data_IF_016158149473
#
_entry.id   IF_016158149473
#
_cell.length_a   1.000
_cell.length_b   1.000
_cell.length_c   1.000
_cell.angle_alpha   90.00
_cell.angle_beta   90.00
_cell.angle_gamma   90.00
#
_symmetry.space_group_name_H-M   'P 1'
#
loop_
_entity.id
_entity.type
_entity.pdbx_description
1 polymer ?
#
# COMPACT_ATOMS: atom_id res chain seq x y z
N UNK A 1 -40.53 -31.37 -1.95
CA UNK A 1 -39.97 -30.67 -0.74
C UNK A 1 -39.59 -31.22 0.09
N UNK A 2 -38.01 -32.01 0.10
CA UNK A 2 -37.97 -33.19 1.29
C UNK A 2 -36.78 -32.26 2.82
N UNK A 3 -37.78 -32.57 3.46
CA UNK A 3 -36.99 -31.41 4.90
C UNK A 3 -36.08 -32.97 5.44
N UNK A 4 -34.10 -32.54 5.16
CA UNK A 4 -33.96 -33.80 6.09
C UNK A 4 -33.77 -33.18 7.48
N UNK A 5 -34.01 -33.79 8.53
CA UNK A 5 -33.96 -33.36 9.79
C UNK A 5 -32.48 -34.46 9.95
N UNK A 6 -31.29 -33.86 10.26
CA UNK A 6 -30.37 -34.29 10.85
C UNK A 6 -30.23 -34.33 12.04
N UNK A 7 -30.14 -35.61 13.00
CA UNK A 7 -30.38 -35.86 14.34
C UNK A 7 -28.46 -35.40 14.80
N UNK A 8 -28.36 -34.47 15.72
CA UNK A 8 -27.40 -33.74 16.61
C UNK A 8 -26.48 -34.35 17.22
N UNK A 9 -27.22 -35.74 17.11
CA UNK A 9 -26.28 -36.57 18.69
C UNK A 9 -25.78 -37.72 17.47
N UNK A 10 -25.27 -37.73 16.50
CA UNK A 10 -24.34 -38.25 16.00
C UNK A 10 -22.86 -38.03 16.27
N UNK A 11 -22.57 -36.76 16.45
CA UNK A 11 -21.20 -36.04 16.12
C UNK A 11 -20.69 -36.07 17.67
N UNK A 12 -21.25 -36.47 18.69
CA UNK A 12 -20.89 -37.08 19.92
C UNK A 12 -19.92 -38.45 20.08
N UNK A 13 -19.88 -39.16 19.56
CA UNK A 13 -19.30 -40.67 19.07
C UNK A 13 -18.09 -40.44 18.89
N UNK A 14 -17.57 -39.74 18.17
CA UNK A 14 -16.58 -39.38 17.19
C UNK A 14 -15.23 -38.69 18.06
N UNK A 15 -15.86 -38.44 19.04
CA UNK A 15 -14.68 -37.57 19.93
C UNK A 15 -13.90 -38.11 20.75
N UNK A 16 -14.52 -39.53 21.76
CA UNK A 16 -13.86 -40.36 22.24
C UNK A 16 -13.96 -41.74 21.83
N UNK A 17 -12.55 -41.99 21.52
CA UNK A 17 -12.38 -43.21 21.79
C UNK A 17 -10.61 -43.41 20.99
N UNK A 18 -9.70 -42.88 21.70
CA UNK A 18 -8.35 -44.09 22.58
C UNK A 18 -7.83 -43.41 23.30
N UNK A 19 -7.61 -44.52 24.63
CA UNK A 19 -6.73 -44.42 25.34
C UNK A 19 -5.13 -44.63 25.64
N UNK A 20 -4.48 -43.65 25.26
CA UNK A 20 -2.81 -43.50 25.34
C UNK A 20 -3.04 -42.26 26.09
N UNK A 21 -2.09 -43.42 27.39
CA UNK A 21 -1.47 -41.70 28.63
C UNK A 21 -0.50 -41.41 28.17
N UNK A 22 0.28 -40.10 28.38
CA UNK A 22 1.27 -39.09 28.21
C UNK A 22 1.52 -38.69 27.01
N UNK A 23 0.61 -37.33 26.97
CA UNK A 23 1.29 -35.87 26.38
C UNK A 23 -0.17 -35.16 26.63
N UNK A 24 -0.46 -34.31 28.04
CA UNK A 24 -1.26 -33.16 27.59
C UNK A 24 -0.59 -32.01 27.18
N UNK A 25 -0.82 -32.42 25.63
CA UNK A 25 -1.15 -31.06 24.74
C UNK A 25 -2.25 -30.21 25.29
N UNK A 26 -1.93 -28.64 25.42
CA UNK A 26 -2.64 -28.18 25.86
C UNK A 26 -4.12 -28.01 24.60
N UNK A 27 -5.16 -28.59 25.52
CA UNK A 27 -6.69 -28.05 24.08
C UNK A 27 -6.74 -26.72 24.38
N UNK A 28 -6.08 -26.23 22.91
CA UNK A 28 -6.29 -24.36 22.73
C UNK A 28 -8.18 -24.70 22.50
N UNK A 29 -8.90 -24.25 23.22
CA UNK A 29 -9.88 -23.51 22.73
C UNK A 29 -9.87 -22.06 22.34
N UNK A 30 -10.10 -22.56 21.26
CA UNK A 30 -10.01 -21.40 20.21
C UNK A 30 -11.29 -20.74 20.03
N UNK A 31 -11.86 -20.08 20.92
CA UNK A 31 -12.82 -18.86 21.08
C UNK A 31 -13.34 -18.11 20.34
N UNK A 32 -14.82 -17.96 19.48
CA UNK A 32 -14.89 -16.97 18.55
C UNK A 32 -14.81 -15.47 18.92
N UNK A 33 -13.78 -14.62 18.85
CA UNK A 33 -13.86 -13.53 19.24
C UNK A 33 -14.98 -12.39 19.15
N UNK A 34 -15.75 -12.24 19.99
CA UNK A 34 -17.36 -11.66 20.27
C UNK A 34 -17.12 -10.07 19.39
N UNK A 35 -15.88 -9.61 18.77
CA UNK A 35 -15.88 -8.59 18.30
C UNK A 35 -15.16 -8.04 17.04
N UNK A 36 -15.49 -8.90 15.93
CA UNK A 36 -14.96 -8.92 14.88
C UNK A 36 -15.51 -7.67 14.33
N UNK A 37 -14.88 -6.52 14.03
CA UNK A 37 -14.90 -5.89 13.06
C UNK A 37 -14.11 -5.07 12.02
N UNK A 38 -15.10 -4.64 10.76
CA UNK A 38 -14.47 -4.46 9.74
C UNK A 38 -13.37 -2.91 9.85
N UNK A 39 -12.36 -3.23 9.50
CA UNK A 39 -11.14 -1.92 9.66
C UNK A 39 -11.15 -1.33 8.52
N UNK A 40 -11.49 -1.84 7.08
CA UNK A 40 -11.06 -1.23 5.88
C UNK A 40 -11.60 -1.86 4.84
N UNK A 41 -12.27 -1.48 3.84
CA UNK A 41 -12.38 -1.69 2.39
C UNK A 41 -11.69 -0.99 1.43
N UNK A 42 -11.58 -2.22 0.03
CA UNK A 42 -11.09 -1.10 -1.09
C UNK A 42 -12.93 -1.17 -2.10
N UNK A 43 -13.71 0.10 -2.58
CA UNK A 43 -14.92 0.37 -2.86
C UNK A 43 -14.64 1.05 -4.38
N UNK A 44 -15.38 1.12 -5.21
CA UNK A 44 -15.50 1.17 -6.68
C UNK A 44 -14.84 1.43 -7.85
N UNK A 45 -14.00 0.13 -7.63
CA UNK A 45 -12.73 -0.74 -8.63
C UNK A 45 -13.59 -0.81 -9.61
N UNK A 46 -14.54 -0.67 -10.41
CA UNK A 46 -15.13 -1.12 -11.36
C UNK A 46 -15.39 0.27 -12.61
N UNK A 47 -15.88 1.48 -11.44
CA UNK A 47 -16.48 2.63 -11.80
C UNK A 47 -15.16 4.17 -12.21
N UNK A 48 -13.91 3.48 -10.92
CA UNK A 48 -12.96 4.55 -11.01
C UNK A 48 -12.01 4.03 -12.04
N UNK A 49 -11.14 5.12 -12.69
CA UNK A 49 -10.03 5.42 -13.64
C UNK A 49 -8.96 4.15 -12.96
N UNK A 50 -8.23 3.39 -13.76
CA UNK A 50 -7.85 2.09 -12.92
C UNK A 50 -6.25 3.07 -12.18
N UNK A 51 -5.94 4.14 -12.18
CA UNK A 51 -4.74 4.57 -11.74
C UNK A 51 -5.30 5.15 -10.57
N UNK A 52 -6.25 5.13 -10.19
CA UNK A 52 -7.29 5.25 -8.84
C UNK A 52 -7.66 3.87 -7.62
N UNK A 53 -6.95 4.48 -6.78
CA UNK A 53 -8.15 3.43 -5.31
C UNK A 53 -8.65 4.28 -4.17
N UNK A 54 -10.11 3.76 -4.28
CA UNK A 54 -11.07 4.23 -3.31
C UNK A 54 -10.78 3.33 -2.51
N UNK A 55 -10.36 3.80 -0.96
CA UNK A 55 -10.51 3.24 0.56
C UNK A 55 -11.21 3.54 1.63
N UNK A 56 -12.32 2.66 2.27
CA UNK A 56 -12.82 3.23 3.52
C UNK A 56 -11.88 2.68 4.34
N UNK A 57 -11.73 3.64 5.51
CA UNK A 57 -11.06 2.98 6.61
C UNK A 57 -12.24 3.34 7.87
N UNK A 58 -12.96 2.33 8.71
CA UNK A 58 -13.41 2.22 9.80
C UNK A 58 -12.48 2.41 10.76
N UNK A 59 -12.71 3.92 11.70
CA UNK A 59 -11.99 3.94 13.32
C UNK A 59 -13.16 3.43 14.34
N UNK A 60 -12.26 2.31 14.65
CA UNK A 60 -12.73 1.69 16.07
C UNK A 60 -12.63 2.21 17.35
N UNK A 61 -12.38 2.94 17.70
CA UNK A 61 -11.73 3.57 18.98
C UNK A 61 -11.67 5.44 18.65
N UNK A 62 -12.16 6.03 19.37
CA UNK A 62 -12.12 7.73 19.31
C UNK A 62 -10.75 7.93 19.65
N UNK A 63 -9.92 7.61 20.14
CA UNK A 63 -8.74 7.80 21.17
C UNK A 63 -7.55 7.40 19.94
N UNK A 64 -7.70 5.97 18.97
CA UNK A 64 -6.81 6.09 18.01
C UNK A 64 -6.72 6.72 16.58
N UNK A 65 -5.61 7.22 16.29
CA UNK A 65 -5.85 7.96 15.34
C UNK A 65 -5.64 7.27 13.92
N UNK A 66 -6.04 7.67 12.45
CA UNK A 66 -5.90 7.37 11.38
C UNK A 66 -4.78 6.65 11.32
N UNK A 67 -3.48 7.43 11.66
CA UNK A 67 -2.22 5.91 11.66
C UNK A 67 -1.52 6.68 9.80
N UNK A 68 -1.64 7.92 9.60
CA UNK A 68 -0.89 8.60 8.72
C UNK A 68 -0.90 10.18 8.72
N UNK A 69 0.04 10.56 8.18
CA UNK A 69 0.58 11.71 8.05
C UNK A 69 0.24 12.41 6.19
N UNK A 70 -0.49 13.35 6.14
CA UNK A 70 -0.11 14.37 5.09
C UNK A 70 0.83 15.39 4.97
N UNK A 71 0.95 15.37 3.41
CA UNK A 71 1.73 17.16 2.87
C UNK A 71 1.56 17.40 1.77
N UNK A 72 1.69 18.84 1.82
CA UNK A 72 1.46 19.39 0.29
C UNK A 72 3.04 18.86 -0.51
N UNK A 73 2.74 18.72 -1.52
CA UNK A 73 3.96 18.79 -2.64
C UNK A 73 3.50 18.93 -4.05
N UNK A 74 3.70 18.26 -5.01
CA UNK A 74 3.83 18.83 -6.32
C UNK A 74 3.74 17.65 -7.42
N UNK A 75 2.43 17.62 -7.98
CA UNK A 75 1.74 16.58 -8.72
C UNK A 75 1.66 17.01 -9.92
N UNK A 76 2.51 15.75 -11.05
CA UNK A 76 2.61 16.30 -12.48
C UNK A 76 1.53 15.63 -13.10
N UNK A 77 0.42 16.74 -13.63
CA UNK A 77 -0.10 16.69 -14.70
C UNK A 77 0.04 16.91 -16.12
N UNK A 78 -1.00 15.89 -17.21
CA UNK A 78 -0.62 16.06 -18.40
C UNK A 78 -1.73 16.35 -19.37
N UNK A 79 -1.64 17.68 -19.15
CA UNK A 79 -2.97 18.55 -20.28
C UNK A 79 -2.36 18.95 -21.69
N UNK A 80 -3.32 19.54 -21.87
CA UNK A 80 -3.32 19.85 -23.38
C UNK A 80 -2.02 20.50 -23.44
N UNK A 81 -1.07 21.49 -22.99
CA UNK A 81 -0.01 22.47 -22.85
C UNK A 81 1.23 21.65 -22.42
N UNK A 82 1.34 19.96 -22.17
CA UNK A 82 2.27 19.55 -21.98
C UNK A 82 2.11 19.16 -20.68
N UNK A 83 3.08 18.90 -19.70
CA UNK A 83 3.33 18.57 -18.36
C UNK A 83 3.35 19.43 -17.69
N UNK A 84 2.65 19.67 -16.65
CA UNK A 84 2.27 20.42 -15.45
C UNK A 84 2.30 20.29 -14.11
N UNK A 85 3.52 21.48 -13.39
CA UNK A 85 3.31 21.10 -12.00
C UNK A 85 2.44 21.85 -11.12
N UNK A 86 1.34 21.12 -10.69
CA UNK A 86 0.12 21.72 -9.77
C UNK A 86 0.26 21.05 -8.38
N UNK A 87 -0.09 21.86 -7.28
CA UNK A 87 -0.19 21.67 -5.89
C UNK A 87 -0.78 20.11 -5.60
N UNK A 88 -0.48 19.65 -5.04
CA UNK A 88 -1.24 18.24 -4.42
C UNK A 88 -1.04 17.87 -3.33
N UNK A 89 -1.59 17.12 -2.59
CA UNK A 89 -1.71 16.14 -1.17
C UNK A 89 -0.96 14.98 -1.23
N UNK A 90 -0.21 14.45 -0.04
CA UNK A 90 0.28 13.40 -0.50
C UNK A 90 0.57 12.61 1.32
N UNK A 91 0.21 11.44 0.87
CA UNK A 91 0.67 10.56 2.35
C UNK A 91 2.29 10.74 3.02
N UNK A 92 2.97 11.24 3.55
CA UNK A 92 4.46 11.54 4.13
C UNK A 92 4.76 10.59 5.20
N UNK A 93 4.15 9.86 5.69
CA UNK A 93 4.22 9.15 6.87
C UNK A 93 2.96 7.74 6.82
N UNK A 94 3.55 6.68 7.22
CA UNK A 94 2.36 5.58 7.80
C UNK A 94 2.93 5.63 9.13
N UNK A 95 1.86 5.59 10.52
CA UNK A 95 2.34 5.57 11.78
C UNK A 95 2.62 3.49 12.01
N UNK A 96 3.53 3.27 12.37
CA UNK A 96 3.64 1.65 12.67
C UNK A 96 2.64 0.91 13.48
N UNK A 97 1.67 -0.14 13.18
CA UNK A 97 0.91 -0.78 13.48
C UNK A 97 -0.52 0.29 13.55
N UNK A 98 -0.61 1.85 13.10
CA UNK A 98 -1.35 2.46 12.86
C UNK A 98 -2.50 1.49 11.65
N UNK A 99 -3.96 2.43 12.25
CA UNK A 99 -4.86 1.60 11.06
C UNK A 99 -4.86 1.51 9.71
N UNK A 100 -4.07 3.11 9.43
CA UNK A 100 -3.81 2.91 7.82
C UNK A 100 -3.23 1.70 7.74
N UNK A 101 -1.72 1.43 8.13
CA UNK A 101 -0.58 0.92 7.92
C UNK A 101 -0.99 -0.93 7.81
N UNK A 102 -1.54 -0.81 8.63
CA UNK A 102 -2.68 -2.62 9.20
C UNK A 102 -3.19 -2.89 7.79
N UNK A 103 -3.79 -1.45 7.25
CA UNK A 103 -5.05 -2.32 6.18
C UNK A 103 -4.00 -2.65 5.44
N UNK A 104 -2.55 -1.96 4.89
CA UNK A 104 -1.96 -2.58 3.20
C UNK A 104 -2.35 -1.40 2.34
N UNK A 105 -3.46 -1.21 2.56
CA UNK A 105 -4.37 -0.47 1.30
C UNK A 105 -3.41 1.10 0.85
N UNK A 106 -3.04 1.65 2.07
CA UNK A 106 -2.56 3.07 1.93
C UNK A 106 -0.49 2.96 1.38
N UNK A 107 -0.26 3.65 0.83
CA UNK A 107 1.21 4.03 0.77
C UNK A 107 1.88 5.34 0.85
N UNK A 108 3.08 5.42 1.77
CA UNK A 108 3.81 7.00 1.64
C UNK A 108 3.67 6.93 0.02
N UNK A 109 3.61 8.28 -0.23
CA UNK A 109 3.57 8.77 -1.61
C UNK A 109 2.21 9.02 -2.27
N UNK A 110 1.37 8.26 -1.47
CA UNK A 110 0.22 7.96 -2.96
C UNK A 110 -0.53 10.13 -2.91
N UNK A 111 -1.20 10.38 -3.72
CA UNK A 111 -1.32 11.67 -4.30
C UNK A 111 -3.05 11.14 -3.59
N UNK A 112 -3.45 12.04 -2.84
CA UNK A 112 -4.43 12.24 -2.28
C UNK A 112 -5.67 12.60 -3.09
N UNK A 113 -6.66 12.35 -3.76
CA UNK A 113 -7.05 12.86 -5.19
C UNK A 113 -9.16 13.53 -4.66
N UNK A 114 -9.18 12.92 -3.51
CA UNK A 114 -10.57 12.87 -3.05
C UNK A 114 -10.47 12.56 -1.12
N UNK A 115 -11.42 13.38 -0.42
CA UNK A 115 -11.99 12.99 0.73
C UNK A 115 -13.32 12.99 0.92
N UNK A 116 -14.24 11.37 1.35
CA UNK A 116 -15.44 11.60 1.36
C UNK A 116 -16.12 12.35 0.41
N UNK A 117 -15.83 11.64 -1.21
CA UNK A 117 -16.24 12.37 -2.42
C UNK A 117 -15.85 13.92 -3.10
N UNK A 118 -15.25 14.53 -1.78
CA UNK A 118 -15.19 16.15 -1.69
C UNK A 118 -13.49 15.90 -2.69
N UNK A 119 -13.20 16.75 -3.63
CA UNK A 119 -11.90 17.00 -4.13
C UNK A 119 -10.98 17.78 -3.14
N UNK A 120 -9.37 17.32 -3.23
CA UNK A 120 -8.69 18.08 -2.78
C UNK A 120 -8.19 19.14 -2.83
N UNK A 121 -8.17 19.30 -4.46
CA UNK A 121 -7.30 20.12 -5.54
C UNK A 121 -8.25 21.45 -5.28
N UNK A 122 -6.99 22.31 -4.59
CA UNK A 122 -7.02 24.07 -4.72
C UNK A 122 -7.66 23.85 -2.78
N UNK A 123 -7.60 23.18 -2.62
CA UNK A 123 -7.77 23.47 -1.15
C UNK A 123 -6.23 23.53 -0.13
N UNK A 124 -6.60 24.40 0.71
CA UNK A 124 -5.39 24.19 1.59
C UNK A 124 -5.13 22.86 2.72
N UNK A 125 -4.22 22.22 2.83
CA UNK A 125 -3.45 21.24 3.65
C UNK A 125 -4.40 21.32 4.77
N UNK A 126 -4.56 22.75 5.40
CA UNK A 126 -5.13 22.23 7.05
C UNK A 126 -6.78 21.91 6.67
N UNK A 127 -7.48 22.42 5.57
CA UNK A 127 -8.95 22.54 5.03
C UNK A 127 -8.75 20.78 4.96
N UNK A 128 -7.74 20.09 4.13
CA UNK A 128 -7.84 18.64 3.70
C UNK A 128 -7.64 18.04 5.16
N UNK A 129 -7.38 18.39 6.53
CA UNK A 129 -6.96 17.84 7.41
C UNK A 129 -8.30 18.08 7.88
N UNK A 130 -8.78 19.55 8.10
CA UNK A 130 -10.35 19.41 8.57
C UNK A 130 -11.62 18.59 8.31
N UNK A 131 -11.01 18.03 6.60
CA UNK A 131 -12.11 17.22 6.11
C UNK A 131 -12.19 15.86 6.84
N UNK A 132 -10.51 15.10 6.98
CA UNK A 132 -10.34 14.26 6.95
C UNK A 132 -10.39 13.94 8.72
N UNK A 133 -10.47 14.93 9.84
CA UNK A 133 -11.02 15.07 11.28
C UNK A 133 -12.04 14.49 11.38
N UNK A 134 -13.10 15.15 10.46
CA UNK A 134 -14.45 15.75 10.34
C UNK A 134 -14.98 13.91 10.02
N UNK A 135 -14.20 13.58 9.05
CA UNK A 135 -14.74 12.30 8.41
C UNK A 135 -14.01 10.83 9.47
N UNK A 136 -13.34 10.75 10.65
CA UNK A 136 -12.73 9.64 10.82
C UNK A 136 -13.08 8.62 11.08
N UNK A 137 -14.25 8.81 11.67
CA UNK A 137 -14.86 7.71 12.24
C UNK A 137 -14.70 6.99 10.73
N UNK A 138 -15.49 7.45 9.90
CA UNK A 138 -15.72 6.66 8.29
C UNK A 138 -15.67 7.16 7.62
N UNK A 139 -13.94 7.30 7.31
CA UNK A 139 -13.32 8.11 6.32
C UNK A 139 -13.11 7.16 4.72
N UNK A 140 -13.60 8.23 3.62
CA UNK A 140 -13.70 7.50 2.59
C UNK A 140 -12.56 7.95 1.75
N UNK A 141 -11.05 7.82 1.35
CA UNK A 141 -10.44 8.69 0.51
C UNK A 141 -10.25 7.86 -1.01
N UNK A 142 -10.10 8.50 -1.97
CA UNK A 142 -9.64 8.63 -3.01
C UNK A 142 -8.31 8.60 -3.81
N UNK A 143 -7.24 7.84 -3.42
CA UNK A 143 -5.91 8.26 -3.97
C UNK A 143 -5.34 7.59 -5.55
N UNK A 144 -4.46 8.25 -5.97
CA UNK A 144 -3.61 7.40 -6.89
C UNK A 144 -2.21 7.33 -6.11
N UNK A 145 -2.19 5.84 -6.61
CA UNK A 145 -0.99 5.23 -6.00
C UNK A 145 0.46 5.71 -6.21
N UNK A 146 1.95 5.86 -5.73
CA UNK A 146 2.60 5.95 -5.95
C UNK A 146 3.54 5.17 -6.76
N UNK A 147 3.23 3.92 -6.17
CA UNK A 147 3.86 3.01 -7.13
C UNK A 147 2.31 1.79 -7.15
N UNK A 148 2.14 1.58 -8.39
CA UNK A 148 1.14 0.69 -9.29
C UNK A 148 1.62 -0.77 -8.57
N UNK A 149 2.48 -1.03 -8.31
CA UNK A 149 3.15 -2.18 -8.30
C UNK A 149 2.24 -3.15 -7.11
N UNK A 150 1.36 -2.71 -6.17
CA UNK A 150 0.93 -2.97 -4.92
C UNK A 150 -0.02 -4.44 -4.92
N UNK A 151 -0.21 -4.76 -5.56
CA UNK A 151 -1.01 -5.69 -5.73
C UNK A 151 -0.82 -7.36 -6.73
N UNK A 152 0.33 -7.24 -6.58
CA UNK A 152 0.64 -8.86 -7.37
C UNK A 152 1.36 -9.75 -6.68
N UNK A 153 1.97 -9.49 -5.54
CA UNK A 153 2.38 -10.41 -4.14
C UNK A 153 0.95 -10.30 -3.57
N UNK A 154 0.18 -11.49 -4.32
CA UNK A 154 -0.94 -12.09 -3.69
C UNK A 154 0.02 -13.97 -3.42
N UNK A 155 0.18 -13.38 -1.91
CA UNK A 155 0.87 -14.75 -1.28
C UNK A 155 0.15 -15.53 -1.21
N UNK A 156 0.42 -16.47 -2.49
CA UNK A 156 -0.81 -18.39 -2.60
C UNK A 156 0.41 -18.99 -1.49
N UNK A 157 -0.16 -19.06 -0.17
CA UNK A 157 0.69 -20.03 0.25
C UNK A 157 -0.61 -21.72 -0.18
N UNK A 158 0.49 -21.80 -1.36
CA UNK A 158 -0.12 -22.94 -1.66
C UNK A 158 0.96 -24.26 -1.24
N UNK A 159 0.36 -24.88 0.38
CA UNK A 159 0.24 -26.02 0.47
C UNK A 159 0.10 -26.80 -0.64
N UNK A 160 1.79 -27.31 -1.19
CA UNK A 160 1.82 -28.01 -2.07
C UNK A 160 3.11 -28.81 -2.39
N UNK A 161 3.78 -29.97 -1.93
CA UNK A 161 5.31 -30.37 -1.57
C UNK A 161 6.08 -30.35 -2.44
N UNK A 162 7.45 -30.62 -2.29
CA UNK A 162 8.47 -30.01 -3.73
C UNK A 162 8.45 -31.35 -4.84
N UNK A 163 8.46 -30.61 -5.94
CA UNK A 163 8.61 -31.88 -6.88
C UNK A 163 10.00 -30.79 -8.05
N UNK A 164 11.24 -31.89 -7.59
CA UNK A 164 12.64 -31.40 -8.81
C UNK A 164 12.19 -31.32 -10.17
N UNK A 165 12.28 -30.29 -10.68
CA UNK A 165 13.05 -30.46 -12.34
C UNK A 165 14.04 -29.37 -12.48
N UNK A 166 15.14 -29.07 -13.01
CA UNK A 166 16.12 -29.75 -13.64
C UNK A 166 16.03 -28.07 -14.76
N UNK A 167 17.20 -27.74 -14.90
CA UNK A 167 17.65 -27.21 -15.88
C UNK A 167 17.42 -27.47 -17.12
N UNK A 168 17.11 -26.75 -18.18
CA UNK A 168 17.33 -27.20 -19.44
C UNK A 168 18.20 -25.77 -20.02
N UNK A 169 18.96 -25.40 -20.54
CA UNK A 169 19.99 -24.73 -21.30
C UNK A 169 19.07 -25.01 -22.97
N UNK A 170 18.87 -23.78 -23.50
CA UNK A 170 19.06 -23.53 -25.28
C UNK A 170 18.86 -22.40 -25.20
N UNK A 171 20.71 -21.56 -25.56
CA UNK A 171 21.33 -21.38 -27.14
C UNK A 171 19.74 -21.32 -28.42
N UNK A 172 20.32 -20.38 -29.43
CA UNK A 172 21.13 -19.84 -29.75
C UNK A 172 20.64 -18.39 -30.87
N UNK A 173 21.27 -17.45 -31.03
CA UNK A 173 21.55 -17.01 -32.46
C UNK A 173 22.15 -15.73 -32.50
N UNK A 174 23.30 -15.86 -32.88
CA UNK A 174 24.53 -14.96 -33.40
C UNK A 174 24.58 -14.27 -35.01
N UNK A 175 25.13 -13.03 -34.74
CA UNK A 175 25.53 -12.21 -35.71
C UNK A 175 25.84 -10.92 -35.22
N UNK A 176 26.78 -10.52 -34.92
CA UNK A 176 28.24 -10.76 -36.08
C UNK A 176 28.81 -9.32 -36.38
N UNK A 177 29.80 -8.76 -35.69
CA UNK A 177 30.91 -7.95 -36.10
C UNK A 177 31.77 -7.43 -35.33
N UNK A 178 33.25 -7.68 -35.67
CA UNK A 178 34.41 -7.31 -35.26
C UNK A 178 34.83 -5.66 -35.11
N UNK A 179 35.21 -5.42 -33.71
CA UNK A 179 36.20 -3.95 -34.11
C UNK A 179 36.66 -4.23 -32.23
N UNK A 180 38.04 -4.44 -32.59
CA UNK A 180 38.97 -4.06 -31.42
C UNK A 180 39.32 -2.78 -31.14
N UNK A 181 39.58 -2.37 -29.73
CA UNK A 181 40.80 -1.89 -29.19
C UNK A 181 40.81 -1.15 -27.86
N UNK A 182 41.64 -1.97 -27.37
CA UNK A 182 41.93 -1.66 -25.77
C UNK A 182 42.96 -0.15 -26.12
N UNK A 183 42.50 0.64 -24.43
CA UNK A 183 43.88 1.24 -23.71
C UNK A 183 44.97 2.22 -24.62
N UNK A 184 44.80 3.54 -24.29
CA UNK A 184 45.78 4.31 -23.63
C UNK A 184 45.50 5.96 -23.26
N UNK A 185 46.49 6.26 -22.04
CA UNK A 185 46.30 7.37 -21.31
C UNK A 185 46.70 8.86 -22.33
N UNK A 186 46.23 10.21 -21.15
CA UNK A 186 46.98 11.50 -21.14
C UNK A 186 46.13 12.46 -22.10
N UNK A 187 45.45 13.09 -21.87
CA UNK A 187 45.97 14.61 -21.97
C UNK A 187 45.00 15.46 -20.83
N UNK A 188 45.61 16.21 -19.94
CA UNK A 188 45.55 17.90 -19.77
C UNK A 188 44.82 18.61 -20.63
N UNK A 189 44.07 19.42 -19.22
CA UNK A 189 44.03 21.02 -19.64
C UNK A 189 42.94 21.36 -18.20
N UNK A 190 43.48 22.46 -17.54
CA UNK A 190 42.69 23.34 -16.51
C UNK A 190 42.03 23.81 -16.94
N UNK A 191 40.70 24.75 -16.69
CA UNK A 191 41.18 26.39 -16.35
C UNK A 191 39.17 26.84 -15.86
N UNK A 192 38.92 27.51 -14.82
CA UNK A 192 37.96 28.73 -14.48
C UNK A 192 36.70 28.13 -14.55
N UNK A 193 35.72 27.92 -13.20
CA UNK A 193 35.67 29.92 -12.39
C UNK A 193 34.60 29.25 -11.26
N UNK A 194 34.83 29.59 -10.31
CA UNK A 194 33.86 29.76 -9.04
C UNK A 194 32.51 30.62 -9.85
N UNK A 195 31.79 30.10 -9.12
CA UNK A 195 30.62 31.49 -9.15
C UNK A 195 29.72 30.93 -8.25
N UNK A 196 29.64 31.08 -6.56
CA UNK A 196 28.68 30.78 -5.80
C UNK A 196 27.23 31.98 -6.11
N UNK A 197 26.73 31.45 -6.36
CA UNK A 197 25.38 31.92 -6.31
C UNK A 197 24.17 31.80 -5.13
N UNK A 198 23.99 32.44 -4.24
CA UNK A 198 23.26 32.56 -2.84
C UNK A 198 21.49 32.74 -3.83
N UNK A 199 20.83 31.70 -4.23
CA UNK A 199 19.49 31.64 -3.84
C UNK A 199 18.92 30.59 -2.32
N UNK A 200 18.48 31.26 -1.95
CA UNK A 200 17.84 32.05 -0.34
C UNK A 200 16.29 31.09 -1.16
N UNK A 201 16.06 29.59 -1.29
CA UNK A 201 15.19 29.06 -1.33
C UNK A 201 14.57 28.71 -0.24
N UNK A 202 13.78 29.43 0.28
CA UNK A 202 13.20 29.62 1.41
C UNK A 202 12.71 27.80 1.65
N UNK A 203 13.22 27.40 2.09
CA UNK A 203 13.13 25.58 2.25
C UNK A 203 11.44 25.66 3.30
N UNK A 204 10.32 26.02 2.94
CA UNK A 204 9.04 25.78 3.57
C UNK A 204 9.55 24.41 3.70
N UNK A 205 9.53 23.78 4.73
CA UNK A 205 9.81 22.76 5.35
C UNK A 205 8.19 22.32 4.85
N UNK A 206 8.05 21.29 4.37
CA UNK A 206 6.64 21.14 4.23
C UNK A 206 5.80 20.42 5.17
N UNK A 207 4.77 21.10 5.64
CA UNK A 207 3.77 20.90 6.53
C UNK A 207 3.43 19.75 6.76
N UNK A 208 3.30 19.38 8.23
CA UNK A 208 3.26 17.97 8.42
C UNK A 208 2.05 17.96 9.47
N UNK A 209 0.71 17.60 9.30
CA UNK A 209 -0.36 17.08 9.92
C UNK A 209 -0.45 15.86 10.44
N UNK A 210 -0.44 15.59 11.40
CA UNK A 210 -1.24 14.46 12.41
C UNK A 210 -2.76 13.85 12.24
N UNK A 211 -3.35 12.83 11.74
CA UNK A 211 -4.28 12.21 11.48
C UNK A 211 -4.91 10.66 12.28
#
# INVERSE_FOLDING_TARGET
MLLFYFDENQLSSLIHSSSDKNNLSPQRNIEIQPDFRLVSSIIDVEILPVTYRRVKLHRYKESKPLGFYIRDGVAIKYGSNGVENVPGVFISRLLAGGLAESTGLLSVGDEIIEVNGIEVSGKTLDQVTDMMVANSHNLIITVRPQNDTFNLKRTVSSTASPITQNNISNSINQSGSQINNGMSDDDESELYRSHNNNNSHLQKTPSVLKL
#
